data_IF_823092573781
#
_entry.id   IF_823092573781
#
_cell.length_a   1.000
_cell.length_b   1.000
_cell.length_c   1.000
_cell.angle_alpha   90.00
_cell.angle_beta   90.00
_cell.angle_gamma   90.00
#
_symmetry.space_group_name_H-M   'P 1'
#
loop_
_entity.id
_entity.type
_entity.pdbx_description
1 polymer ?
#
# COMPACT_ATOMS: atom_id res chain seq x y z
N UNK A 1 -20.26 27.82 4.31
CA UNK A 1 -18.94 27.34 4.79
C UNK A 1 -17.89 28.37 4.01
N UNK A 2 -16.97 28.92 4.13
CA UNK A 2 -15.36 28.78 3.90
C UNK A 2 -15.05 27.66 2.93
N UNK A 3 -14.24 27.70 2.05
CA UNK A 3 -13.80 26.80 1.03
C UNK A 3 -12.77 25.84 2.24
N UNK A 4 -12.98 24.78 2.51
CA UNK A 4 -11.60 24.29 3.60
C UNK A 4 -10.45 24.49 2.96
N UNK A 5 -9.83 25.64 3.21
CA UNK A 5 -8.31 25.39 2.83
C UNK A 5 -7.53 24.60 2.63
N UNK A 6 -7.13 24.12 0.86
CA UNK A 6 -6.56 22.91 0.44
C UNK A 6 -5.17 23.22 -0.53
N UNK A 7 -4.00 23.00 0.16
CA UNK A 7 -2.67 22.76 -0.50
C UNK A 7 -2.71 21.84 -0.44
N UNK A 8 -1.57 21.69 -2.07
CA UNK A 8 -1.44 20.20 -2.02
C UNK A 8 0.10 19.88 -2.12
N UNK A 9 0.31 19.21 -1.14
CA UNK A 9 1.46 18.99 -0.54
C UNK A 9 2.11 17.71 -1.34
N UNK A 10 2.87 16.86 -0.84
CA UNK A 10 3.31 15.79 -0.95
C UNK A 10 2.65 14.88 -1.11
N UNK A 11 2.67 14.41 -2.55
CA UNK A 11 1.84 12.77 -2.81
C UNK A 11 1.77 11.65 -2.09
N UNK A 12 0.54 11.01 -2.17
CA UNK A 12 0.49 9.91 -1.16
C UNK A 12 -0.05 9.10 -1.61
N UNK A 13 -0.13 7.87 -1.40
CA UNK A 13 -1.35 6.67 -1.72
C UNK A 13 -1.69 6.19 -0.56
N UNK A 14 -3.41 5.45 -0.65
CA UNK A 14 -3.65 5.32 0.44
C UNK A 14 -3.73 3.84 0.48
N UNK A 15 -3.36 3.24 1.76
CA UNK A 15 -3.20 1.96 1.85
C UNK A 15 -3.98 0.99 2.77
N UNK A 16 -4.93 1.48 3.33
CA UNK A 16 -6.36 1.46 4.29
C UNK A 16 -7.65 2.17 4.34
N UNK A 17 -8.38 1.47 4.56
CA UNK A 17 -9.73 2.56 5.13
C UNK A 17 -10.31 2.49 3.56
N UNK A 18 -11.21 3.48 3.82
CA UNK A 18 -12.45 4.53 2.65
C UNK A 18 -11.89 4.49 1.76
N UNK A 19 -10.54 4.93 1.12
CA UNK A 19 -9.74 5.22 0.11
C UNK A 19 -8.95 4.51 -0.48
N UNK A 20 -9.00 3.48 0.08
CA UNK A 20 -7.73 2.00 -0.40
C UNK A 20 -7.81 2.56 -1.63
N UNK A 21 -6.53 1.83 -2.06
CA UNK A 21 -6.17 2.02 -3.26
C UNK A 21 -6.44 3.53 -4.09
N UNK A 22 -6.78 4.60 -3.69
CA UNK A 22 -6.72 5.71 -3.66
C UNK A 22 -5.69 6.65 -3.99
N UNK A 23 -4.96 7.77 -4.76
CA UNK A 23 -3.66 8.65 -4.58
C UNK A 23 -4.88 10.16 -4.10
N UNK A 24 -3.61 10.48 -3.65
CA UNK A 24 -3.98 12.20 -2.94
C UNK A 24 -2.51 13.07 -2.73
N UNK A 25 -3.16 14.00 -1.81
CA UNK A 25 -1.58 14.82 -1.45
C UNK A 25 -1.96 14.72 -0.01
N UNK A 26 -0.96 15.33 1.12
CA UNK A 26 -0.87 15.67 2.07
C UNK A 26 -1.54 17.05 1.85
N UNK A 27 -2.32 17.82 2.69
CA UNK A 27 -2.78 18.81 2.83
C UNK A 27 -2.16 19.44 3.82
N UNK A 28 -1.08 21.00 2.91
CA UNK A 28 -0.23 21.90 3.65
C UNK A 28 -1.07 23.54 4.28
N UNK A 29 -1.98 23.22 3.26
CA UNK A 29 -3.20 24.72 4.54
C UNK A 29 -3.64 24.31 5.66
N UNK A 30 -3.64 23.24 6.03
CA UNK A 30 -4.47 22.05 7.45
C UNK A 30 -3.78 22.22 8.29
N UNK A 31 -3.80 22.63 9.56
CA UNK A 31 -2.71 22.57 10.74
C UNK A 31 -3.14 21.32 11.08
N UNK A 32 -1.90 20.93 11.07
CA UNK A 32 -1.94 19.13 12.23
C UNK A 32 -3.00 18.54 12.82
N UNK A 33 -3.84 18.17 12.69
CA UNK A 33 -4.83 17.27 13.19
C UNK A 33 -4.55 16.60 14.01
N UNK A 34 -3.35 16.81 15.37
CA UNK A 34 -3.63 15.87 16.22
C UNK A 34 -2.31 14.73 16.14
N UNK A 35 -1.65 13.97 16.78
CA UNK A 35 -0.61 13.04 16.98
C UNK A 35 -0.96 12.33 15.51
N UNK A 36 -2.22 11.68 15.82
CA UNK A 36 -2.14 10.54 14.57
C UNK A 36 -3.27 10.49 13.70
N UNK A 37 -3.75 11.86 13.17
CA UNK A 37 -4.80 12.13 11.83
C UNK A 37 -3.65 13.35 11.27
N UNK A 38 -3.89 12.87 10.30
CA UNK A 38 -3.34 14.08 9.25
C UNK A 38 -4.63 14.60 7.90
N UNK A 39 -4.86 15.71 7.63
CA UNK A 39 -5.43 16.26 6.67
C UNK A 39 -4.50 16.14 5.33
N UNK A 40 -5.25 15.49 4.30
CA UNK A 40 -5.37 15.10 3.02
C UNK A 40 -5.79 15.53 2.01
N UNK A 41 -5.72 15.55 0.77
CA UNK A 41 -6.50 16.12 -0.54
C UNK A 41 -6.28 14.60 -1.14
N UNK A 42 -7.67 13.76 -1.45
CA UNK A 42 -7.80 12.85 -1.51
C UNK A 42 -8.21 13.12 -3.32
N UNK A 43 -8.08 12.32 -4.54
CA UNK A 43 -8.21 11.72 -5.36
C UNK A 43 -9.50 11.09 -5.39
N UNK A 44 -10.60 11.69 -6.21
CA UNK A 44 -11.93 10.31 -6.40
C UNK A 44 -11.93 10.19 -7.43
N UNK A 45 -11.29 10.61 -8.13
CA UNK A 45 -11.38 9.96 -9.87
C UNK A 45 -12.65 11.33 -10.68
N UNK A 46 -13.60 10.59 -11.28
CA UNK A 46 -14.60 11.44 -11.35
C UNK A 46 -15.82 12.30 -10.56
N UNK A 47 -15.83 12.31 -9.33
CA UNK A 47 -16.05 12.94 -8.66
C UNK A 47 -15.06 14.00 -7.81
N UNK A 48 -14.48 14.06 -8.32
CA UNK A 48 -13.19 15.63 -8.17
C UNK A 48 -11.71 15.10 -7.20
N UNK A 49 -12.35 15.91 -6.32
CA UNK A 49 -10.97 15.62 -4.90
C UNK A 49 -11.72 16.08 -3.75
N UNK A 50 -11.62 15.97 -2.70
CA UNK A 50 -12.11 15.99 -1.15
C UNK A 50 -10.79 15.87 -0.25
N UNK A 51 -11.23 16.90 0.48
CA UNK A 51 -10.35 17.70 2.06
C UNK A 51 -11.19 16.69 2.85
N UNK A 52 -10.04 15.91 3.88
CA UNK A 52 -10.78 14.86 4.56
C UNK A 52 -9.35 14.48 5.54
N UNK A 53 -9.86 13.75 6.81
CA UNK A 53 -8.43 13.35 7.63
C UNK A 53 -8.51 12.13 7.66
N UNK A 54 -7.16 11.50 8.15
CA UNK A 54 -7.06 10.44 7.94
C UNK A 54 -6.15 9.68 8.67
N UNK A 55 -6.08 8.62 9.38
CA UNK A 55 -5.23 7.85 9.98
C UNK A 55 -3.76 7.85 10.00
N UNK A 56 -2.44 8.25 10.33
CA UNK A 56 -1.19 8.07 9.34
C UNK A 56 -0.82 6.59 9.17
N UNK A 57 -1.39 5.57 9.79
CA UNK A 57 -0.85 4.42 9.33
C UNK A 57 -1.99 4.07 8.33
N UNK A 58 -2.63 4.73 7.74
CA UNK A 58 -3.85 4.61 6.38
C UNK A 58 -3.24 5.06 4.69
N UNK A 59 -2.12 5.60 5.00
CA UNK A 59 -1.64 5.92 4.01
C UNK A 59 -0.10 5.81 4.09
N UNK A 60 0.62 5.71 3.01
CA UNK A 60 2.01 5.73 2.63
C UNK A 60 2.45 6.81 1.04
N UNK A 61 4.00 7.01 1.22
CA UNK A 61 4.11 8.15 0.57
C UNK A 61 3.81 7.31 -0.85
N UNK A 62 3.50 8.00 -2.28
CA UNK A 62 3.37 7.49 -3.54
C UNK A 62 4.73 6.89 -4.08
N UNK A 63 5.22 5.89 -4.53
CA UNK A 63 5.98 5.79 -5.56
C UNK A 63 6.07 6.70 -6.41
N UNK A 64 7.26 7.30 -6.33
CA UNK A 64 7.76 8.00 -7.49
C UNK A 64 8.56 7.41 -8.93
N UNK A 65 9.23 6.52 -8.55
CA UNK A 65 9.23 5.52 -9.18
C UNK A 65 9.23 4.01 -8.84
N UNK A 66 8.89 3.05 -9.47
CA UNK A 66 8.60 1.42 -9.10
C UNK A 66 10.07 0.76 -9.71
N UNK A 67 10.82 0.74 -8.26
CA UNK A 67 12.35 -0.14 -8.23
C UNK A 67 11.87 -1.07 -8.56
N UNK A 68 11.33 -1.91 -8.00
CA UNK A 68 11.03 -3.81 -7.57
C UNK A 68 9.79 -4.00 -7.86
N UNK A 69 9.84 -5.65 -7.97
CA UNK A 69 8.73 -6.27 -8.18
C UNK A 69 7.84 -6.20 -6.97
N UNK A 70 7.83 -5.84 -5.42
CA UNK A 70 7.47 -6.00 -4.49
C UNK A 70 6.56 -4.77 -4.35
N UNK A 71 7.26 -3.84 -4.09
CA UNK A 71 6.96 -2.21 -5.17
C UNK A 71 5.64 -1.83 -6.51
N UNK A 72 5.97 -2.90 -7.18
CA UNK A 72 4.84 -2.92 -8.49
C UNK A 72 3.65 -3.74 -7.63
N UNK A 73 3.88 -4.55 -7.28
CA UNK A 73 2.93 -5.12 -6.40
C UNK A 73 1.74 -4.45 -5.50
N UNK A 74 2.73 -4.40 -4.50
CA UNK A 74 2.31 -3.29 -3.91
C UNK A 74 1.42 -1.92 -3.89
N UNK A 75 1.77 -1.48 -5.30
CA UNK A 75 1.04 -0.51 -6.24
C UNK A 75 -0.18 -0.88 -6.69
N UNK A 76 -0.10 -2.57 -7.29
CA UNK A 76 -0.93 -2.72 -8.39
C UNK A 76 -2.40 -3.44 -7.50
N UNK A 77 -1.83 -4.31 -6.44
CA UNK A 77 -2.69 -5.21 -5.34
C UNK A 77 -2.67 -4.30 -4.12
N UNK A 78 -2.84 -3.07 -3.74
CA UNK A 78 -3.42 -2.41 -2.38
C UNK A 78 -4.20 -3.27 -1.55
N UNK A 79 -4.89 -4.21 -1.96
CA UNK A 79 -5.45 -4.89 -0.66
C UNK A 79 -4.28 -5.81 0.04
N UNK A 80 -3.67 -6.29 -0.21
CA UNK A 80 -2.27 -6.86 0.21
C UNK A 80 -1.46 -6.55 0.92
N UNK A 81 -2.09 -5.11 0.67
CA UNK A 81 -1.05 -4.18 1.51
C UNK A 81 -1.83 -3.50 2.74
N UNK A 82 -2.87 -3.26 2.86
CA UNK A 82 -3.77 -3.61 3.83
C UNK A 82 -4.45 -4.58 4.57
N UNK A 83 -4.23 -5.51 4.42
CA UNK A 83 -4.23 -7.02 4.89
C UNK A 83 -2.74 -7.21 6.01
N UNK A 84 -1.72 -6.75 5.08
CA UNK A 84 -0.48 -6.33 6.15
C UNK A 84 -0.64 -5.72 7.13
N UNK A 85 -0.94 -4.21 6.56
CA UNK A 85 -1.75 -3.41 7.79
C UNK A 85 -2.51 -3.77 8.63
N UNK A 86 -3.35 -4.64 8.23
CA UNK A 86 -4.37 -4.58 9.61
C UNK A 86 -4.21 -6.02 10.73
N UNK A 87 -3.11 -6.77 9.78
CA UNK A 87 -2.27 -7.92 10.85
C UNK A 87 -1.35 -7.23 11.79
N UNK A 88 -0.40 -6.33 11.21
CA UNK A 88 0.66 -5.42 12.09
C UNK A 88 -0.22 -4.97 13.13
N UNK A 89 -1.80 -4.36 12.98
CA UNK A 89 -3.13 -3.64 14.01
C UNK A 89 -3.25 -4.84 14.81
N UNK A 90 -3.68 -5.79 14.72
CA UNK A 90 -4.12 -6.92 15.90
C UNK A 90 -2.38 -7.30 16.50
N UNK A 91 -1.62 -7.68 15.89
CA UNK A 91 -0.08 -7.83 16.24
C UNK A 91 0.02 -6.99 17.01
N UNK A 92 0.04 -5.39 17.25
CA UNK A 92 0.12 -4.51 18.27
C UNK A 92 -0.87 -4.72 18.88
N UNK A 93 -2.31 -5.39 19.59
CA UNK A 93 -2.82 -5.13 20.53
C UNK A 93 -2.30 -6.48 21.28
N UNK A 94 -1.30 -6.97 20.78
CA UNK A 94 -0.96 -8.04 22.07
C UNK A 94 0.78 -8.09 22.47
N UNK A 95 0.57 -7.99 23.71
CA UNK A 95 1.98 -7.86 24.62
C UNK A 95 3.23 -8.33 24.28
N UNK A 96 4.33 -7.58 24.69
CA UNK A 96 5.67 -8.63 24.34
C UNK A 96 5.88 -9.04 22.79
N UNK A 97 5.35 -8.48 21.54
CA UNK A 97 5.53 -9.03 20.30
C UNK A 97 7.04 -8.98 20.33
N UNK A 98 7.55 -10.87 19.75
CA UNK A 98 9.04 -10.58 19.36
C UNK A 98 9.04 -10.30 17.66
N UNK A 99 8.94 -9.13 17.19
CA UNK A 99 8.96 -8.64 15.57
C UNK A 99 10.16 -9.90 14.70
N UNK A 100 10.81 -10.23 15.01
CA UNK A 100 11.93 -11.66 14.59
C UNK A 100 11.02 -12.56 14.01
N UNK A 101 11.17 -12.87 16.11
CA UNK A 101 9.83 -14.10 15.49
C UNK A 101 8.66 -14.30 14.61
N UNK A 102 7.74 -13.36 14.79
CA UNK A 102 6.78 -13.19 13.95
C UNK A 102 7.31 -13.18 12.36
N UNK A 103 8.39 -12.25 12.10
CA UNK A 103 8.74 -12.60 11.11
C UNK A 103 9.18 -14.30 10.27
N UNK A 104 9.67 -14.93 11.08
CA UNK A 104 9.65 -16.47 10.90
C UNK A 104 8.61 -16.56 10.86
N UNK A 105 7.67 -17.13 11.34
CA UNK A 105 6.06 -17.47 11.36
C UNK A 105 5.52 -16.82 9.86
N UNK A 106 5.60 -15.67 9.88
CA UNK A 106 5.14 -15.45 8.22
C UNK A 106 5.82 -15.73 7.12
N UNK A 107 6.94 -15.91 7.47
CA UNK A 107 7.97 -16.48 6.06
C UNK A 107 7.86 -18.24 6.04
N UNK A 108 7.45 -19.00 6.99
CA UNK A 108 6.80 -20.23 7.23
C UNK A 108 5.14 -19.76 6.57
N UNK A 109 4.54 -19.30 6.98
CA UNK A 109 2.86 -19.46 6.14
C UNK A 109 3.00 -18.96 4.66
N UNK A 110 3.70 -18.00 4.33
CA UNK A 110 3.89 -18.25 3.13
C UNK A 110 4.34 -18.95 2.42
N UNK A 111 5.30 -19.32 2.74
CA UNK A 111 6.28 -20.87 2.00
C UNK A 111 4.97 -22.14 1.77
N UNK A 112 4.31 -22.32 3.14
CA UNK A 112 3.24 -23.30 3.06
C UNK A 112 2.21 -22.58 2.04
N UNK A 113 1.75 -21.70 1.90
CA UNK A 113 0.81 -20.62 1.00
C UNK A 113 0.87 -21.15 -0.50
N UNK A 114 2.40 -21.11 -0.57
CA UNK A 114 2.69 -21.09 -1.96
C UNK A 114 2.99 -22.37 -2.73
N UNK A 115 3.43 -23.62 -1.57
CA UNK A 115 3.22 -24.76 -1.98
C UNK A 115 1.96 -25.28 -2.10
N UNK A 116 0.90 -24.77 -1.56
CA UNK A 116 -0.54 -25.42 -1.62
C UNK A 116 -1.36 -24.48 -3.44
N UNK A 117 -0.81 -23.12 -3.17
CA UNK A 117 -1.17 -22.90 -4.57
C UNK A 117 -0.61 -23.42 -5.81
N UNK A 118 0.63 -23.37 -5.85
CA UNK A 118 0.94 -24.35 -6.46
C UNK A 118 0.86 -26.02 -7.06
N UNK A 119 0.57 -26.53 -6.00
CA UNK A 119 -0.37 -28.34 -5.94
C UNK A 119 -1.42 -28.60 -6.32
N UNK A 120 -2.16 -26.93 -6.94
CA UNK A 120 -3.46 -26.68 -7.40
C UNK A 120 -3.08 -26.65 -8.69
N UNK A 121 -2.02 -27.27 -9.52
CA UNK A 121 -1.55 -26.94 -11.00
C UNK A 121 -2.25 -25.91 -11.60
N UNK A 122 -2.73 -26.67 -13.08
CA UNK A 122 -3.50 -25.54 -13.95
C UNK A 122 -5.04 -24.51 -13.34
N UNK A 123 -5.00 -25.06 -12.00
CA UNK A 123 -6.52 -24.52 -11.40
C UNK A 123 -5.35 -23.11 -10.41
N UNK A 124 -4.10 -23.17 -10.36
CA UNK A 124 -3.53 -22.06 -9.99
C UNK A 124 -4.30 -20.12 -10.10
N UNK A 125 -4.41 -19.64 -9.76
CA UNK A 125 -5.01 -18.20 -9.97
C UNK A 125 -4.04 -17.33 -9.35
N UNK A 126 -2.72 -16.91 -10.65
CA UNK A 126 -1.69 -15.41 -10.41
C UNK A 126 -2.49 -13.94 -10.82
N UNK A 127 -2.11 -13.66 -9.67
CA UNK A 127 -2.58 -12.42 -9.96
C UNK A 127 -1.47 -11.50 -11.14
N UNK A 128 -1.54 -10.44 -12.25
CA UNK A 128 -0.50 -10.36 -13.02
C UNK A 128 0.12 -8.93 -12.52
N UNK A 129 1.11 -8.94 -12.29
CA UNK A 129 1.97 -7.60 -11.76
C UNK A 129 2.92 -7.05 -13.18
N UNK A 130 2.46 -6.27 -13.13
CA UNK A 130 3.24 -5.14 -14.44
C UNK A 130 4.38 -4.36 -13.98
N UNK A 131 5.37 -4.98 -13.91
CA UNK A 131 7.05 -4.50 -13.69
C UNK A 131 7.62 -4.77 -14.98
N UNK A 132 8.01 -2.84 -15.22
CA UNK A 132 8.75 -3.54 -16.76
C UNK A 132 10.07 -4.00 -16.06
N UNK A 133 10.57 -5.05 -17.06
CA UNK A 133 11.80 -5.69 -17.25
C UNK A 133 12.69 -4.22 -17.98
N UNK A 134 13.95 -3.91 -17.50
CA UNK A 134 14.74 -2.98 -18.14
C UNK A 134 14.80 -3.46 -19.07
N UNK A 135 14.85 -2.78 -20.18
CA UNK A 135 15.08 -3.21 -21.36
C UNK A 135 16.66 -3.37 -22.17
N UNK A 136 17.57 -4.09 -20.90
CA UNK A 136 18.98 -4.29 -21.44
C UNK A 136 18.45 -5.84 -21.20
N UNK A 137 18.10 -6.57 -21.77
CA UNK A 137 18.27 -8.42 -21.95
C UNK A 137 17.50 -8.50 -23.39
N UNK A 138 17.57 -7.36 -24.07
CA UNK A 138 18.31 -7.89 -25.56
C UNK A 138 19.35 -8.19 -26.28
N UNK A 139 20.07 -8.91 -25.08
CA UNK A 139 21.55 -9.70 -26.09
C UNK A 139 20.95 -10.90 -25.85
N UNK A 140 21.68 -11.91 -27.11
CA UNK A 140 21.83 -13.36 -27.56
C UNK A 140 21.02 -14.02 -27.35
N UNK A 141 20.12 -14.05 -28.15
CA UNK A 141 19.96 -15.73 -28.66
C UNK A 141 20.33 -15.69 -30.11
N UNK A 142 21.41 -16.44 -30.23
CA UNK A 142 22.14 -17.03 -31.65
C UNK A 142 21.14 -18.35 -31.69
#
# INVERSE_FOLDING_TARGET
MPPKQAEKGKQIRFVSGTYLGKTGWLNTAASKKGLFKRSVIVDLGDDGEKVTSVMKFSFRDAFKKVKTFEQALMKQHPDIENEMVTLCRHLSECYNLNGDAMAAYFKEELRIAVTEHLSRGGKAKFRLVQFPEDDDTKMHAV
#
